data_IF_710375408117
#
_entry.id   IF_710375408117
#
_cell.length_a   1.000
_cell.length_b   1.000
_cell.length_c   1.000
_cell.angle_alpha   90.00
_cell.angle_beta   90.00
_cell.angle_gamma   90.00
#
_symmetry.space_group_name_H-M   'P 1'
#
loop_
_entity.id
_entity.type
_entity.pdbx_description
1 polymer ?
#
# COMPACT_ATOMS: atom_id res chain seq x y z
N UNK A 1 5.05 -5.35 17.08
CA UNK A 1 4.59 -4.34 16.68
C UNK A 1 4.20 -4.11 14.90
N UNK A 2 3.18 -3.27 14.77
CA UNK A 2 2.68 -3.39 13.11
C UNK A 2 3.89 -2.19 12.66
N UNK A 3 3.81 -2.54 11.13
CA UNK A 3 4.40 -1.47 10.45
C UNK A 3 3.59 -1.95 9.20
N UNK A 4 3.31 -0.18 8.38
CA UNK A 4 2.86 -0.17 7.06
C UNK A 4 3.70 -0.01 5.58
N UNK A 5 3.71 -0.29 5.09
CA UNK A 5 4.81 -0.26 3.66
C UNK A 5 3.80 -0.13 2.42
N UNK A 6 4.40 1.09 1.91
CA UNK A 6 3.31 1.62 0.40
C UNK A 6 4.51 1.78 -0.63
N UNK A 7 3.88 0.50 -1.44
CA UNK A 7 5.05 0.50 -2.82
C UNK A 7 4.13 1.36 -3.80
N UNK A 8 5.25 2.07 -4.49
CA UNK A 8 4.77 2.47 -6.05
C UNK A 8 5.56 2.07 -7.08
N UNK A 9 4.72 1.67 -7.58
CA UNK A 9 5.11 1.72 -9.55
C UNK A 9 4.78 2.14 -10.20
N UNK A 10 5.49 2.85 -11.20
CA UNK A 10 5.49 3.81 -12.18
C UNK A 10 5.49 3.17 -13.45
N UNK A 11 4.88 4.38 -14.72
CA UNK A 11 5.32 3.69 -15.93
C UNK A 11 6.25 3.87 -16.40
N UNK A 12 7.30 4.45 -16.20
CA UNK A 12 8.56 4.41 -16.24
C UNK A 12 9.35 2.99 -15.96
N UNK A 13 8.82 1.94 -15.39
CA UNK A 13 8.99 0.85 -14.69
C UNK A 13 9.96 1.47 -13.11
N UNK A 14 10.05 2.45 -12.53
CA UNK A 14 10.27 2.93 -11.08
C UNK A 14 9.32 2.27 -10.22
N UNK A 15 9.93 1.61 -9.24
CA UNK A 15 9.50 1.33 -8.39
C UNK A 15 10.05 2.33 -6.85
N UNK A 16 9.11 2.39 -5.82
CA UNK A 16 9.88 2.90 -4.71
C UNK A 16 9.13 2.15 -3.29
N UNK A 17 9.44 1.90 -2.14
CA UNK A 17 9.12 1.77 -0.69
C UNK A 17 9.32 2.59 0.18
N UNK A 18 7.90 3.03 0.42
CA UNK A 18 8.67 3.59 2.00
C UNK A 18 7.68 3.04 3.44
N UNK A 19 8.53 2.41 4.08
CA UNK A 19 7.82 1.81 5.32
C UNK A 19 7.51 2.97 6.68
N UNK A 20 6.71 2.52 7.37
CA UNK A 20 6.52 2.98 9.06
C UNK A 20 6.40 1.84 9.61
N UNK A 21 7.17 1.74 10.86
CA UNK A 21 7.20 0.75 11.77
C UNK A 21 6.93 0.73 13.16
N UNK A 22 6.76 -0.16 14.03
CA UNK A 22 7.14 0.57 15.48
C UNK A 22 5.79 1.10 16.08
N UNK A 23 4.42 0.79 15.68
CA UNK A 23 2.96 1.38 15.88
C UNK A 23 1.91 0.06 16.37
N UNK A 24 0.64 0.61 17.15
CA UNK A 24 -0.04 -0.25 17.55
C UNK A 24 -0.86 -0.80 15.98
N UNK A 25 -1.70 -1.91 16.26
CA UNK A 25 -2.31 -2.11 15.15
C UNK A 25 -3.45 -1.43 14.43
N UNK A 26 -3.93 -0.76 16.06
CA UNK A 26 -5.28 0.24 15.76
C UNK A 26 -4.90 1.42 14.68
N UNK A 27 -3.09 2.16 14.84
CA UNK A 27 -2.61 3.62 14.34
C UNK A 27 -2.49 2.68 12.89
N UNK A 28 -1.58 1.44 12.51
CA UNK A 28 -1.46 1.01 11.12
C UNK A 28 -2.85 0.53 10.59
N UNK A 29 -3.88 0.03 10.93
CA UNK A 29 -5.33 -0.09 9.87
C UNK A 29 -5.58 1.59 9.60
N UNK A 30 -5.58 2.67 10.82
CA UNK A 30 -5.41 4.45 10.08
C UNK A 30 -4.88 4.47 9.10
N UNK A 31 -3.27 4.28 9.39
CA UNK A 31 -2.43 5.23 8.30
C UNK A 31 -2.55 3.64 7.24
N UNK A 32 -3.13 2.63 6.90
CA UNK A 32 -3.24 2.00 5.67
C UNK A 32 -4.52 2.30 5.18
N UNK A 33 -5.15 2.98 5.81
CA UNK A 33 -6.43 3.10 5.71
C UNK A 33 -5.97 4.79 4.62
N UNK A 34 -5.57 5.75 5.51
CA UNK A 34 -5.01 6.91 4.89
C UNK A 34 -4.32 7.14 3.64
N UNK A 35 -3.13 6.29 3.36
CA UNK A 35 -1.93 5.98 2.50
C UNK A 35 -2.77 5.68 1.28
N UNK A 36 -3.53 4.69 1.44
CA UNK A 36 -4.80 3.55 0.50
C UNK A 36 -5.46 5.19 0.06
N UNK A 37 -6.28 5.89 0.81
CA UNK A 37 -7.04 7.00 0.06
C UNK A 37 -5.93 8.06 -0.30
N UNK A 38 -4.88 8.18 0.10
CA UNK A 38 -4.14 9.26 -0.70
C UNK A 38 -3.31 8.35 -2.38
N UNK A 39 -3.56 7.78 -2.35
CA UNK A 39 -2.82 6.91 -3.62
C UNK A 39 -4.17 6.63 -4.40
N UNK A 40 -5.37 6.57 -4.12
CA UNK A 40 -6.43 6.90 -4.58
C UNK A 40 -6.35 8.38 -5.42
N UNK A 41 -6.88 8.97 -4.87
CA UNK A 41 -6.57 10.50 -5.23
C UNK A 41 -5.44 11.09 -5.96
N UNK A 42 -4.33 10.39 -5.84
CA UNK A 42 -2.73 10.67 -6.58
C UNK A 42 -3.20 9.71 -7.52
N UNK A 43 -3.44 8.17 -7.87
CA UNK A 43 -3.80 7.48 -9.43
C UNK A 43 -5.19 7.92 -9.59
N UNK A 44 -5.68 8.63 -9.14
CA UNK A 44 -7.07 8.74 -10.00
C UNK A 44 -7.86 6.98 -10.33
N UNK A 45 -7.48 6.59 -8.99
CA UNK A 45 -8.22 4.77 -9.02
C UNK A 45 -8.77 4.60 -7.96
N UNK A 46 -9.31 3.27 -7.87
CA UNK A 46 -9.87 2.62 -6.82
C UNK A 46 -8.75 1.67 -5.90
N UNK A 47 -9.38 1.37 -4.79
CA UNK A 47 -8.49 0.20 -4.36
C UNK A 47 -9.23 -1.27 -4.97
N UNK A 48 -8.31 -2.19 -3.99
CA UNK A 48 -9.04 -3.24 -4.27
C UNK A 48 -8.03 -4.10 -3.18
N UNK A 49 -8.68 -5.21 -2.52
CA UNK A 49 -8.26 -5.90 -1.63
C UNK A 49 -7.23 -6.52 -2.17
N UNK A 50 -5.82 -6.29 -1.18
CA UNK A 50 -4.64 -7.33 -1.62
C UNK A 50 -4.13 -7.87 0.14
N UNK A 51 -3.80 -9.16 -0.68
CA UNK A 51 -3.12 -10.33 0.32
C UNK A 51 -2.16 -10.89 -0.13
N UNK A 52 -1.05 -11.07 0.61
CA UNK A 52 0.05 -11.91 0.03
C UNK A 52 0.53 -12.71 1.53
N UNK A 53 0.99 -13.24 1.21
CA UNK A 53 1.91 -13.85 2.33
C UNK A 53 3.17 -13.67 3.15
N UNK A 54 3.89 -12.89 1.81
CA UNK A 54 4.80 -12.61 2.41
C UNK A 54 5.01 -10.98 2.57
N UNK A 55 3.98 -9.88 2.39
CA UNK A 55 3.86 -8.75 2.55
C UNK A 55 3.22 -8.59 3.43
N UNK A 56 1.62 -9.29 3.78
CA UNK A 56 0.75 -8.53 4.73
C UNK A 56 -0.75 -8.83 3.92
N UNK A 57 -1.38 -8.00 4.75
CA UNK A 57 -2.65 -7.93 4.56
C UNK A 57 -2.96 -6.31 3.89
N UNK A 58 -3.47 -6.15 2.94
CA UNK A 58 -3.94 -4.70 2.83
C UNK A 58 -4.89 -4.07 1.52
N UNK A 59 -4.01 -3.24 1.03
CA UNK A 59 -4.76 -2.65 -0.38
C UNK A 59 -4.02 -2.85 -1.60
N UNK A 60 -4.32 -2.67 -2.92
CA UNK A 60 -3.64 -2.18 -4.33
C UNK A 60 -4.46 -1.21 -4.25
N UNK A 61 -3.69 0.01 -5.18
CA UNK A 61 -4.92 0.80 -5.79
C UNK A 61 -4.32 0.72 -6.89
N UNK A 62 -4.99 0.72 -8.43
CA UNK A 62 -4.58 0.08 -9.54
C UNK A 62 -4.61 -1.23 -9.44
N UNK A 63 -4.48 -1.69 -10.90
CA UNK A 63 -4.14 -2.91 -11.31
C UNK A 63 -2.67 -3.33 -12.26
N UNK A 64 -2.18 -4.79 -12.41
CA UNK A 64 -1.10 -4.91 -12.65
C UNK A 64 -1.13 -4.53 -14.16
N UNK A 65 -2.21 -4.30 -15.03
CA UNK A 65 -2.38 -3.57 -16.23
C UNK A 65 -2.24 -2.12 -16.24
N UNK A 66 -2.28 -1.39 -15.37
CA UNK A 66 -2.55 -0.34 -15.02
C UNK A 66 -0.82 0.21 -15.28
N UNK A 67 -0.69 1.83 -15.94
CA UNK A 67 0.58 2.04 -15.95
C UNK A 67 0.84 2.11 -14.65
N UNK A 68 0.50 3.01 -13.99
CA UNK A 68 0.97 2.99 -12.31
C UNK A 68 0.58 2.30 -11.59
N UNK A 69 0.67 1.49 -10.16
CA UNK A 69 -0.40 0.90 -9.22
C UNK A 69 0.38 1.59 -8.05
N UNK A 70 -0.54 1.22 -6.95
CA UNK A 70 0.28 1.11 -5.58
C UNK A 70 0.08 -0.24 -4.71
N UNK A 71 0.36 -0.48 -3.51
CA UNK A 71 0.87 -1.60 -2.96
C UNK A 71 0.25 -1.25 -1.69
N UNK A 72 -0.14 -1.04 -0.50
CA UNK A 72 0.06 -0.52 0.72
C UNK A 72 -0.33 -1.47 1.85
N UNK A 73 0.14 -2.34 2.48
CA UNK A 73 0.15 -3.59 3.22
C UNK A 73 0.08 -3.08 4.20
N UNK A 74 -0.19 -3.92 5.68
CA UNK A 74 0.58 -3.95 7.09
C UNK A 74 1.45 -5.29 6.84
N UNK A 75 2.85 -5.08 7.15
CA UNK A 75 3.40 -5.79 7.56
C UNK A 75 3.12 -7.38 8.92
N UNK A 76 3.75 -8.18 8.82
CA UNK A 76 3.25 -9.68 9.07
C UNK A 76 4.04 -9.59 10.27
N UNK A 77 5.58 -8.65 10.26
CA UNK A 77 7.03 -9.01 11.05
C UNK A 77 6.83 -7.80 11.79
#
# INVERSE_FOLDING_TARGET
MAGVTVYTFSESGSSSSRGRSGMSDEHAKTLLESETAAAELRLGRTRVPHRDEYLGDGFKVGSGDDPSYAVIVIDKF
#
